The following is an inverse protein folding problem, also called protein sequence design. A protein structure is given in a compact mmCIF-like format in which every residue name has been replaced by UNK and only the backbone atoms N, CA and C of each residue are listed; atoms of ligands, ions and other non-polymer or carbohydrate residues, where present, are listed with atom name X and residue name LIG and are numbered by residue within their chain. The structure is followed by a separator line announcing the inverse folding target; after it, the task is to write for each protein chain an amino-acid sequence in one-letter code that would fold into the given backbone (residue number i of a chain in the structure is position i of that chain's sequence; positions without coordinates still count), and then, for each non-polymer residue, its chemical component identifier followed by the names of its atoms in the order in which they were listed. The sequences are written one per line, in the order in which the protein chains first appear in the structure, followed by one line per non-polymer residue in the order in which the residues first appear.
data_IF_180828170012
#
_entry.id   IF_180828170012
#
_cell.length_a   1.000
_cell.length_b   1.000
_cell.length_c   1.000
_cell.angle_alpha   90.00
_cell.angle_beta   90.00
_cell.angle_gamma   90.00
#
_symmetry.space_group_name_H-M   'P 1'
#
loop_
_entity.id
_entity.type
_entity.pdbx_description
1 polymer ?
#
# COMPACT_ATOMS: atom_id res chain seq x y z
N UNK A 1 -0.08 17.10 19.44
CA UNK A 1 0.18 16.00 19.08
C UNK A 1 1.00 15.29 17.88
N UNK A 2 2.02 14.38 17.92
CA UNK A 2 2.80 13.79 16.92
C UNK A 2 2.13 12.13 16.43
N UNK A 3 1.93 11.55 15.26
CA UNK A 3 1.99 10.62 15.27
C UNK A 3 3.10 10.16 14.30
N UNK A 4 3.38 9.16 14.78
CA UNK A 4 4.44 7.70 13.93
C UNK A 4 3.53 6.91 13.31
N UNK A 5 3.24 7.11 11.82
CA UNK A 5 2.34 5.95 11.20
C UNK A 5 3.15 4.35 11.07
N UNK A 6 2.16 3.39 11.44
CA UNK A 6 2.72 2.20 10.37
C UNK A 6 2.21 2.56 9.14
N UNK A 7 2.79 1.47 8.31
CA UNK A 7 2.67 1.20 6.77
C UNK A 7 1.22 1.24 6.59
N UNK A 8 1.03 2.41 6.23
CA UNK A 8 -1.00 2.23 5.79
C UNK A 8 -0.97 1.89 4.77
N UNK A 9 -2.46 0.88 4.48
CA UNK A 9 -2.73 -0.11 3.63
C UNK A 9 -4.36 0.42 3.43
N UNK A 10 -4.63 0.04 2.27
CA UNK A 10 -5.89 0.27 2.04
C UNK A 10 -6.52 0.82 0.17
N UNK A 11 -7.58 0.42 -0.25
CA UNK A 11 -7.57 0.55 -1.65
C UNK A 11 -8.34 2.12 -1.74
N UNK A 12 -7.11 2.58 -3.12
CA UNK A 12 -7.71 3.47 -3.66
C UNK A 12 -7.50 3.92 -5.26
N UNK A 13 -8.50 4.32 -5.67
CA UNK A 13 -7.79 4.21 -7.77
C UNK A 13 -7.02 5.34 -7.73
N UNK A 14 -6.94 6.49 -6.95
CA UNK A 14 -6.45 7.79 -7.26
C UNK A 14 -4.80 8.17 -6.86
N UNK A 15 -4.63 7.73 -5.59
CA UNK A 15 -3.21 8.29 -4.44
C UNK A 15 -2.75 6.86 -3.97
N UNK A 16 -3.06 5.39 -4.53
CA UNK A 16 -2.78 4.59 -3.77
C UNK A 16 -1.30 4.40 -3.95
N UNK A 17 -0.61 3.92 -2.95
CA UNK A 17 1.18 3.61 -2.84
C UNK A 17 0.95 1.85 -2.80
N UNK A 18 0.93 2.00 -4.39
CA UNK A 18 0.78 0.07 -4.49
C UNK A 18 1.70 -0.74 -3.58
N UNK A 19 3.20 0.05 -3.73
CA UNK A 19 4.63 -1.19 -3.11
C UNK A 19 4.38 -1.37 -1.93
N UNK A 20 2.93 -0.60 -0.71
CA UNK A 20 2.60 -0.76 0.58
C UNK A 20 2.63 -2.57 0.46
N UNK A 21 2.75 -3.37 1.21
CA UNK A 21 3.01 -4.73 1.26
C UNK A 21 1.30 -5.47 1.32
N UNK A 22 0.42 -4.86 2.24
CA UNK A 22 -0.40 -5.20 1.87
C UNK A 22 -1.34 -5.12 0.74
N UNK A 23 -1.03 -4.10 -0.26
CA UNK A 23 -1.76 -3.49 -1.04
C UNK A 23 -1.20 -4.48 -2.43
N UNK A 24 0.39 -4.68 -2.41
CA UNK A 24 0.90 -4.98 -3.25
C UNK A 24 0.17 -6.44 -3.71
N UNK A 25 0.48 -7.10 -1.98
CA UNK A 25 -0.04 -8.72 -2.22
C UNK A 25 -1.48 -8.92 -2.79
N UNK A 26 -2.40 -7.84 -2.30
CA UNK A 26 -3.31 -7.83 -2.57
C UNK A 26 -4.01 -8.15 -4.36
N UNK A 27 -3.14 -7.07 -4.76
CA UNK A 27 -3.08 -7.06 -6.27
C UNK A 27 -2.88 -7.95 -7.03
N UNK A 28 -1.48 -8.65 -6.27
CA UNK A 28 -0.99 -10.28 -7.07
C UNK A 28 -1.75 -11.25 -7.07
N UNK A 29 -2.74 -11.03 -5.30
CA UNK A 29 -3.38 -12.07 -5.25
C UNK A 29 -4.77 -12.31 -6.25
N UNK A 30 -5.30 -10.92 -6.43
CA UNK A 30 -6.56 -10.46 -7.85
C UNK A 30 -6.24 -11.59 -9.27
N UNK A 31 -5.08 -11.44 -9.42
CA UNK A 31 -4.89 -11.91 -10.65
C UNK A 31 -4.16 -13.32 -10.38
N UNK A 32 -4.12 -14.03 -9.57
CA UNK A 32 -3.74 -15.64 -9.56
C UNK A 32 -2.22 -15.56 -9.38
N UNK A 33 -1.42 -14.27 -9.49
CA UNK A 33 -0.06 -14.56 -9.70
C UNK A 33 0.67 -15.10 -8.48
N UNK A 34 2.07 -14.87 -8.17
CA UNK A 34 3.04 -15.29 -7.49
C UNK A 34 3.56 -14.26 -6.68
N UNK A 35 3.38 -14.08 -5.53
CA UNK A 35 4.35 -13.97 -4.42
C UNK A 35 5.30 -14.67 -4.17
N UNK A 36 6.54 -13.71 -4.01
CA UNK A 36 8.15 -13.85 -3.66
C UNK A 36 8.23 -13.64 -2.34
N UNK A 37 8.49 -14.08 -1.20
CA UNK A 37 8.67 -14.43 0.20
C UNK A 37 10.77 -14.50 0.36
N UNK A 38 11.24 -13.37 0.33
CA UNK A 38 12.32 -13.19 0.40
C UNK A 38 12.86 -13.09 1.81
N UNK A 39 14.03 -14.10 2.09
CA UNK A 39 14.25 -14.86 3.92
C UNK A 39 12.82 -15.33 4.14
N UNK A 40 12.07 -16.15 3.59
CA UNK A 40 10.81 -17.17 4.08
C UNK A 40 10.06 -15.78 4.65
N UNK A 41 10.17 -14.69 4.13
CA UNK A 41 9.03 -13.68 4.52
C UNK A 41 8.64 -12.93 6.45
N UNK A 42 9.96 -13.72 7.06
CA UNK A 42 10.23 -13.50 8.63
C UNK A 42 10.19 -11.61 9.12
N UNK A 43 10.09 -11.05 7.87
CA UNK A 43 10.12 -9.82 7.95
C UNK A 43 9.09 -8.65 9.07
N UNK A 44 9.30 -8.11 10.02
CA UNK A 44 7.57 -7.83 10.82
C UNK A 44 7.74 -6.24 9.88
N UNK A 45 6.12 -5.91 10.26
CA UNK A 45 5.66 -4.71 9.27
C UNK A 45 4.48 -4.20 10.49
N UNK A 46 4.62 -2.85 10.86
CA UNK A 46 3.38 -2.55 11.30
C UNK A 46 2.63 -1.67 10.89
N UNK A 47 1.59 -2.39 10.75
CA UNK A 47 0.53 -1.96 9.89
C UNK A 47 -0.94 -1.82 10.54
N UNK A 48 -1.12 -0.27 9.32
CA UNK A 48 -2.76 0.52 10.08
C UNK A 48 -3.62 0.28 8.91
N UNK A 49 -4.86 0.74 8.48
CA UNK A 49 -5.81 0.52 7.68
C UNK A 49 -6.16 2.35 7.17
N UNK A 50 -5.83 2.10 6.15
CA UNK A 50 -6.18 4.04 5.77
C UNK A 50 -7.71 4.31 6.61
N UNK A 51 -8.86 3.89 6.09
CA UNK A 51 -9.73 4.14 7.36
C UNK A 51 -9.63 4.60 8.75
N UNK A 52 -8.85 3.53 9.45
CA UNK A 52 -8.68 4.19 10.76
C UNK A 52 -7.65 5.07 11.18
N UNK A 53 -6.62 5.55 9.80
CA UNK A 53 -6.08 6.76 10.13
C UNK A 53 -6.83 7.80 9.69
N UNK A 54 -7.77 7.93 9.30
CA UNK A 54 -8.68 9.12 9.13
C UNK A 54 -9.70 8.97 9.99
N UNK A 55 -9.57 8.29 10.45
CA UNK A 55 -11.05 8.06 11.92
C UNK A 55 -10.45 8.44 13.11
N UNK A 56 -8.94 7.98 13.07
CA UNK A 56 -7.66 8.28 14.27
C UNK A 56 -7.94 10.25 14.42
N UNK A 57 -7.57 10.73 12.72
CA UNK A 57 -7.52 12.19 12.59
C UNK A 57 -8.67 13.10 13.55
N UNK A 58 -9.88 12.36 12.91
CA UNK A 58 -10.76 12.83 13.30
C UNK A 58 -11.37 12.49 14.77
N UNK A 59 -10.74 11.70 15.56
CA UNK A 59 -10.84 11.26 17.34
C UNK A 59 -10.47 12.79 17.61
N UNK A 60 -8.74 12.79 16.87
CA UNK A 60 -7.76 13.88 17.56
C UNK A 60 -8.64 15.10 17.98
N UNK A 61 -9.46 15.24 16.85
CA UNK A 61 -10.26 16.92 16.63
C UNK A 61 -10.89 16.88 17.58
N UNK A 62 -11.91 15.85 17.74
CA UNK A 62 -13.11 15.88 18.56
C UNK A 62 -12.78 15.71 20.10
N UNK A 63 -11.33 15.26 20.27
CA UNK A 63 -10.78 14.91 21.47
C UNK A 63 -9.76 15.85 21.92
N UNK A 64 -10.57 15.82 23.41
CA UNK A 64 -9.23 16.77 24.56
C UNK A 64 -7.93 15.98 25.26
N UNK A 65 -7.95 14.74 24.98
CA UNK A 65 -7.52 13.46 25.86
C UNK A 65 -5.77 13.24 24.99
N UNK A 66 -5.50 14.50 23.92
CA UNK A 66 -4.11 14.32 23.42
C UNK A 66 -3.38 15.70 24.18
N UNK A 67 -2.27 14.93 24.24
CA UNK A 67 -1.22 16.21 24.90
C UNK A 67 -0.21 16.25 23.37
N UNK A 68 0.84 17.16 24.25
CA UNK A 68 2.32 17.59 23.26
C UNK A 68 2.89 16.10 23.11
N UNK A 69 2.63 14.80 22.46
CA UNK A 69 3.53 13.66 22.93
C UNK A 69 3.52 12.82 21.48
N UNK A 70 4.48 11.81 21.35
CA UNK A 70 4.36 11.40 20.18
C UNK A 70 3.70 9.44 20.59
N UNK A 71 2.71 9.62 19.45
CA UNK A 71 1.23 8.18 19.87
C UNK A 71 2.06 7.58 18.34
N UNK A 72 2.17 6.21 18.68
CA UNK A 72 1.80 5.15 17.18
C UNK A 72 0.91 5.19 17.01
N UNK A 73 0.55 5.25 15.50
CA UNK A 73 -1.16 5.29 14.74
C UNK A 73 -0.28 3.66 13.90
N UNK A 74 -0.76 2.59 14.63
CA UNK A 74 -0.27 1.51 13.52
C UNK A 74 -1.45 0.45 14.78
N UNK A 75 -2.08 -0.26 14.07
CA UNK A 75 -2.83 -1.45 14.16
C UNK A 75 -1.94 -3.00 14.60
N UNK A 76 -1.73 -3.63 14.29
CA UNK A 76 -1.29 -4.79 13.39
C UNK A 76 0.37 -5.22 13.60
N UNK A 77 0.86 -5.56 14.39
CA UNK A 77 2.47 -6.20 14.07
C UNK A 77 2.22 -7.41 13.44
N UNK A 78 2.78 -7.62 12.20
CA UNK A 78 2.74 -9.11 11.80
C UNK A 78 3.42 -9.15 10.84
N UNK A 79 3.96 -10.61 10.15
CA UNK A 79 5.37 -10.70 8.92
C UNK A 79 4.73 -10.31 7.94
N UNK A 80 5.52 -10.56 6.76
CA UNK A 80 5.66 -11.09 5.03
C UNK A 80 4.65 -11.79 5.08
N UNK A 81 5.28 -13.16 5.91
CA UNK A 81 4.60 -14.17 5.35
C UNK A 81 3.08 -14.28 5.93
N UNK A 82 2.62 -13.98 6.65
CA UNK A 82 1.59 -14.20 7.50
C UNK A 82 0.70 -13.62 6.37
N UNK A 83 0.88 -12.12 5.86
CA UNK A 83 -0.15 -11.20 5.23
C UNK A 83 0.26 -11.71 3.75
N UNK A 84 0.67 -12.57 3.60
CA UNK A 84 0.48 -13.47 2.38
C UNK A 84 0.09 -14.70 2.56
N UNK A 85 -0.08 -15.75 3.48
CA UNK A 85 -1.39 -16.52 3.94
C UNK A 85 -2.21 -16.01 3.78
N UNK A 86 -2.89 -14.74 4.73
CA UNK A 86 -4.16 -14.31 4.51
C UNK A 86 -4.41 -14.03 3.07
N UNK A 87 -3.58 -13.56 2.15
CA UNK A 87 -4.17 -13.55 0.64
C UNK A 87 -4.36 -14.84 -0.11
N UNK A 88 -3.52 -15.69 0.45
CA UNK A 88 -3.70 -17.39 -0.29
C UNK A 88 -4.79 -18.10 0.09
N UNK A 89 -5.26 -17.61 1.33
CA UNK A 89 -6.92 -18.12 2.11
C UNK A 89 -7.78 -17.83 1.20
N UNK A 90 -7.94 -16.19 1.10
CA UNK A 90 -8.58 -15.56 0.16
C UNK A 90 -8.97 -16.03 -1.05
N UNK A 91 -8.07 -16.44 -1.36
CA UNK A 91 -7.62 -16.73 -3.15
C UNK A 91 -6.40 -17.76 -3.26
N UNK A 92 -7.21 -18.95 -3.21
CA UNK A 92 -6.63 -20.33 -3.31
C UNK A 92 -5.48 -20.50 -4.37
N UNK A 93 -6.16 -19.86 -5.16
CA UNK A 93 -5.25 -20.14 -7.01
C UNK A 93 -3.82 -18.86 -6.87
N UNK A 94 -3.45 -18.12 -5.74
CA UNK A 94 -2.67 -17.43 -5.40
C UNK A 94 -1.05 -18.25 -5.00
N UNK A 95 0.29 -18.04 -6.06
CA UNK A 95 1.00 -18.95 -5.57
C UNK A 95 2.41 -18.15 -4.34
N UNK A 96 2.77 -18.80 -3.46
CA UNK A 96 3.84 -18.16 -2.64
C UNK A 96 5.21 -18.79 -3.08
N UNK A 97 6.09 -18.70 -3.54
CA UNK A 97 7.56 -18.83 -3.38
C UNK A 97 8.47 -18.24 -2.26
N UNK A 98 9.06 -19.21 -1.57
CA UNK A 98 9.84 -18.83 -0.78
C UNK A 98 11.53 -18.82 -1.32
N UNK A 99 12.12 -17.74 -1.02
CA UNK A 99 13.39 -17.64 -0.89
C UNK A 99 14.25 -17.68 -0.55
N UNK A 100 15.35 -18.00 -0.62
CA UNK A 100 16.56 -18.21 0.68
C UNK A 100 17.21 -16.71 0.78
N UNK A 101 16.87 -15.85 -0.08
CA UNK A 101 17.85 -14.48 -0.01
C UNK A 101 18.15 -13.42 1.09
N UNK A 102 19.45 -13.44 1.90
CA UNK A 102 19.58 -12.50 2.81
C UNK A 102 18.06 -11.65 2.79
N UNK A 103 17.92 -11.30 4.22
CA UNK A 103 16.77 -10.09 4.57
C UNK A 103 17.94 -9.44 5.28
N UNK A 104 18.35 -7.97 4.63
CA UNK A 104 19.06 -7.45 5.88
C UNK A 104 18.47 -6.43 6.96
N UNK A 105 16.89 -6.76 6.77
CA UNK A 105 16.12 -5.66 7.77
C UNK A 105 15.10 -6.48 7.91
N UNK A 106 15.63 -7.18 9.53
CA UNK A 106 14.13 -7.81 9.79
C UNK A 106 12.82 -7.30 9.85
N UNK A 107 12.93 -5.85 10.24
CA UNK A 107 11.78 -4.70 10.80
C UNK A 107 11.90 -5.04 11.86
N UNK A 108 10.84 -4.03 12.27
CA UNK A 108 10.47 -3.87 13.83
C UNK A 108 8.64 -3.33 13.79
N UNK A 109 8.78 -3.57 15.31
CA UNK A 109 7.22 -3.80 15.64
C UNK A 109 7.28 -2.19 16.27
N UNK A 110 6.04 -1.19 16.35
CA UNK A 110 5.19 -0.49 16.88
C UNK A 110 4.72 -0.72 17.96
N UNK A 111 4.36 -0.50 19.21
CA UNK A 111 3.64 -0.14 20.00
C UNK A 111 2.55 0.92 19.96
N UNK A 112 1.52 0.36 19.91
CA UNK A 112 -0.19 1.51 20.13
C UNK A 112 -0.65 1.90 21.16
N UNK A 113 0.10 1.52 22.12
CA UNK A 113 -0.65 1.15 23.93
C UNK A 113 -0.94 2.45 24.27
N UNK A 114 -0.02 3.72 24.05
CA UNK A 114 -0.07 4.98 24.49
C UNK A 114 -1.76 5.88 23.45
N UNK A 115 -1.54 5.03 22.33
CA UNK A 115 -2.71 5.49 21.30
C UNK A 115 -3.89 5.04 22.18
N UNK A 116 -4.32 3.78 22.15
CA UNK A 116 -5.06 2.78 23.02
C UNK A 116 -5.57 3.47 24.14
N UNK A 117 -4.38 4.21 25.14
CA UNK A 117 -4.85 4.80 26.43
C UNK A 117 -5.87 5.88 26.71
N UNK A 118 -5.76 6.39 25.06
CA UNK A 118 -6.69 7.46 24.81
C UNK A 118 -8.33 7.42 24.58
N UNK A 119 -8.38 6.17 24.55
CA UNK A 119 -9.79 5.43 24.09
C UNK A 119 -9.85 5.33 22.91
N UNK A 120 -9.19 5.37 21.54
CA UNK A 120 -9.19 5.37 20.48
C UNK A 120 -9.34 3.72 20.27
N UNK A 121 -10.53 3.28 19.07
CA UNK A 121 -10.63 1.89 18.90
C UNK A 121 -10.70 1.76 17.35
N UNK A 122 -9.09 1.02 17.07
CA UNK A 122 -9.56 0.62 15.77
C UNK A 122 -10.78 -0.16 14.97
N UNK A 123 -11.36 -0.47 14.04
CA UNK A 123 -12.27 -1.27 14.06
C UNK A 123 -12.24 -2.26 12.05
N UNK A 124 -10.95 -1.50 11.74
CA UNK A 124 -10.81 -2.48 10.61
C UNK A 124 -9.96 -3.67 10.86
N UNK A 125 -9.95 -4.63 10.17
CA UNK A 125 -9.01 -5.28 10.51
C UNK A 125 -8.05 -6.01 9.26
N UNK A 126 -7.32 -7.07 9.49
CA UNK A 126 -6.14 -6.96 8.04
C UNK A 126 -6.79 -7.62 7.22
N UNK A 127 -7.51 -8.64 7.51
CA UNK A 127 -8.42 -9.90 6.41
C UNK A 127 -9.46 -9.44 5.88
N UNK A 128 -10.02 -8.52 6.47
CA UNK A 128 -11.16 -7.75 5.91
C UNK A 128 -10.99 -7.25 4.86
N UNK A 129 -9.99 -5.92 5.41
CA UNK A 129 -9.42 -4.71 4.37
C UNK A 129 -8.48 -5.66 3.17
N UNK A 130 -7.80 -7.07 3.25
CA UNK A 130 -7.12 -7.36 2.04
C UNK A 130 -8.21 -8.03 1.31
N UNK A 131 -9.48 -8.82 2.14
CA UNK A 131 -10.47 -9.66 0.96
C UNK A 131 -10.99 -8.36 0.13
N UNK A 132 -11.65 -7.37 0.89
CA UNK A 132 -11.95 -5.65 0.03
C UNK A 132 -11.12 -5.55 -1.21
N UNK A 133 -9.61 -5.64 -1.00
CA UNK A 133 -8.96 -5.14 -1.99
C UNK A 133 -8.89 -6.02 -3.05
N UNK A 134 -8.86 -7.11 -2.68
CA UNK A 134 -8.49 -8.68 -3.45
C UNK A 134 -9.83 -8.19 -4.46
N UNK A 135 -10.94 -7.94 -3.72
CA UNK A 135 -12.41 -8.66 -4.18
C UNK A 135 -12.13 -7.26 -5.60
N UNK A 136 -11.71 -5.71 -5.24
CA UNK A 136 -12.21 -4.24 -5.89
C UNK A 136 -10.65 -4.55 -7.22
N UNK A 137 -9.70 -5.12 -6.45
CA UNK A 137 -8.87 -5.46 -8.13
C UNK A 137 -9.46 -6.68 -8.96
N UNK A 138 -10.18 -7.38 -8.39
CA UNK A 138 -10.67 -8.53 -9.16
C UNK A 138 -11.77 -7.72 -10.86
N UNK A 139 -12.57 -6.86 -10.05
CA UNK A 139 -13.43 -5.93 -10.30
C UNK A 139 -12.72 -5.06 -12.07
N UNK A 140 -11.60 -4.85 -11.76
CA UNK A 140 -10.48 -4.23 -12.65
C UNK A 140 -10.13 -5.00 -13.99
N UNK A 141 -10.23 -6.33 -13.35
CA UNK A 141 -9.75 -7.15 -14.51
C UNK A 141 -10.96 -7.71 -15.35
N UNK A 142 -12.12 -7.33 -14.99
CA UNK A 142 -13.25 -7.85 -15.50
C UNK A 142 -14.13 -7.11 -16.76
N UNK A 143 -13.69 -5.47 -16.72
CA UNK A 143 -13.88 -4.48 -17.47
C UNK A 143 -13.10 -5.16 -18.74
N UNK A 144 -13.67 -6.33 -19.59
CA UNK A 144 -12.68 -6.78 -20.80
C UNK A 144 -13.27 -6.37 -21.78
N UNK A 145 -14.57 -5.50 -22.15
CA UNK A 145 -14.75 -4.48 -22.59
C UNK A 145 -14.46 -3.18 -22.80
N UNK A 146 -13.84 -2.26 -22.08
CA UNK A 146 -12.85 -1.20 -21.91
C UNK A 146 -11.91 -2.35 -23.41
N UNK A 147 -12.35 -1.90 -24.65
CA UNK A 147 -10.84 -1.54 -25.55
C UNK A 147 -9.93 -0.94 -24.83
N UNK A 148 -8.90 -2.06 -24.77
CA UNK A 148 -7.77 -1.30 -24.63
C UNK A 148 -6.78 -0.98 -25.63
N UNK A 149 -7.85 0.29 -26.36
CA UNK A 149 -7.27 1.19 -26.55
C UNK A 149 -6.09 1.37 -26.17
N UNK A 150 -4.65 1.63 -26.63
CA UNK A 150 -3.30 2.22 -26.06
C UNK A 150 -3.87 3.76 -25.91
N UNK A 151 -3.84 3.47 -24.32
CA UNK A 151 -4.59 4.86 -24.75
C UNK A 151 -5.34 5.07 -23.01
N UNK A 152 -5.01 4.77 -21.55
CA UNK A 152 -4.87 4.87 -20.43
C UNK A 152 -3.75 5.69 -20.62
N UNK A 153 -3.54 7.39 -21.67
CA UNK A 153 -2.24 7.32 -21.38
C UNK A 153 -2.86 8.57 -20.32
N UNK A 154 -2.40 8.28 -18.64
CA UNK A 154 -2.72 9.83 -17.65
C UNK A 154 -1.62 10.89 -18.37
N UNK A 155 -1.93 12.08 -19.01
CA UNK A 155 -1.06 12.95 -19.05
C UNK A 155 -1.31 14.13 -18.41
N UNK A 156 0.02 14.31 -17.78
CA UNK A 156 0.22 15.48 -17.13
C UNK A 156 1.24 16.62 -17.90
N UNK A 157 0.37 17.46 -18.25
CA UNK A 157 0.65 18.46 -18.67
C UNK A 157 0.86 20.46 -17.92
N UNK A 158 2.31 20.62 -17.91
CA UNK A 158 2.14 22.02 -16.99
C UNK A 158 3.19 23.18 -17.89
N UNK A 159 3.95 24.13 -17.32
CA UNK A 159 4.68 25.13 -17.64
C UNK A 159 5.91 24.29 -17.99
N UNK A 160 6.81 23.58 -17.10
CA UNK A 160 7.74 22.73 -16.85
C UNK A 160 7.33 21.42 -18.11
N UNK A 161 6.12 20.75 -18.70
CA UNK A 161 6.58 20.20 -19.59
C UNK A 161 5.25 18.89 -19.46
N UNK A 162 5.59 17.90 -20.25
CA UNK A 162 4.65 16.90 -20.13
C UNK A 162 5.27 15.29 -19.64
N UNK A 163 4.59 14.80 -18.46
CA UNK A 163 4.47 13.19 -18.16
C UNK A 163 3.23 12.55 -18.64
N UNK A 164 3.91 11.54 -19.17
CA UNK A 164 2.72 10.41 -20.01
C UNK A 164 2.84 9.13 -19.13
N UNK A 165 2.32 8.93 -18.59
CA UNK A 165 2.36 7.59 -18.13
C UNK A 165 1.53 6.31 -19.20
N UNK A 166 1.83 5.08 -19.58
CA UNK A 166 1.17 4.24 -19.95
C UNK A 166 1.63 2.95 -19.30
N UNK A 167 0.25 2.38 -18.95
CA UNK A 167 0.09 1.54 -18.53
C UNK A 167 0.16 -0.11 -19.57
N UNK A 168 0.76 -1.11 -19.15
CA UNK A 168 1.14 -2.23 -20.16
C UNK A 168 0.14 -3.13 -19.23
N UNK A 169 -0.15 -4.24 -19.67
CA UNK A 169 -0.86 -5.05 -19.45
C UNK A 169 -0.07 -6.35 -19.11
N UNK A 170 1.04 -6.25 -19.71
CA UNK A 170 2.56 -7.48 -19.23
C UNK A 170 3.54 -7.27 -20.06
N UNK A 171 4.80 -7.70 -18.78
CA UNK A 171 5.26 -7.73 -17.91
C UNK A 171 5.46 -6.45 -16.55
N UNK A 172 5.47 -5.30 -17.32
CA UNK A 172 5.62 -4.15 -17.56
C UNK A 172 4.50 -3.51 -17.03
N UNK A 173 4.29 -3.32 -15.85
CA UNK A 173 3.02 -2.59 -15.61
C UNK A 173 2.92 -0.64 -15.78
N UNK A 174 3.79 0.16 -15.72
CA UNK A 174 3.66 0.73 -16.74
C UNK A 174 4.85 1.42 -16.96
N UNK A 175 5.22 2.41 -17.99
CA UNK A 175 6.36 3.44 -18.56
C UNK A 175 5.88 4.58 -18.32
N UNK A 176 6.94 5.58 -17.88
CA UNK A 176 6.70 7.13 -17.79
C UNK A 176 7.31 7.54 -19.00
N UNK A 177 6.93 8.27 -19.61
CA UNK A 177 8.02 9.32 -20.31
C UNK A 177 7.74 10.65 -19.93
N UNK A 178 8.78 11.40 -19.71
CA UNK A 178 8.85 12.58 -19.40
C UNK A 178 9.67 13.92 -19.65
N UNK A 179 8.99 14.72 -20.58
CA UNK A 179 9.68 15.53 -21.53
C UNK A 179 9.55 17.03 -20.49
N UNK A 180 10.51 17.38 -20.04
CA UNK A 180 10.72 18.73 -19.62
C UNK A 180 11.87 19.69 -20.35
N UNK A 181 10.72 20.84 -20.21
CA UNK A 181 11.64 22.29 -20.93
C UNK A 181 13.05 22.62 -20.26
N UNK A 182 14.17 22.86 -20.65
CA UNK A 182 15.43 22.82 -20.47
C UNK A 182 15.29 24.60 -19.56
N UNK A 183 16.08 24.28 -18.54
CA UNK A 183 15.88 25.08 -16.91
C UNK A 183 14.79 24.64 -16.10
N UNK A 184 14.14 23.73 -16.33
CA UNK A 184 13.59 23.59 -15.54
C UNK A 184 13.55 22.32 -14.61
N UNK A 185 13.30 22.47 -13.20
CA UNK A 185 13.45 21.64 -12.56
C UNK A 185 12.21 20.50 -11.66
N UNK A 186 12.64 19.15 -12.14
CA UNK A 186 11.04 18.58 -11.92
C UNK A 186 11.90 17.55 -10.86
N UNK A 187 11.06 16.87 -9.90
CA UNK A 187 11.27 15.84 -8.47
C UNK A 187 11.99 16.37 -7.97
N UNK A 188 11.95 16.86 -7.30
CA UNK A 188 13.23 17.52 -6.23
C UNK A 188 13.67 16.00 -5.61
N UNK A 189 13.90 15.07 -5.87
CA UNK A 189 14.29 14.21 -4.52
C UNK A 189 15.75 13.89 -5.67
N UNK A 190 16.32 12.76 -4.74
CA UNK A 190 17.35 12.30 -5.28
C UNK A 190 17.31 10.36 -5.38
N UNK A 191 17.70 9.84 -6.40
CA UNK A 191 17.59 8.17 -6.20
C UNK A 191 19.33 8.05 -6.12
N UNK A 192 18.83 7.56 -5.39
CA UNK A 192 20.89 6.79 -5.18
C UNK A 192 21.19 5.61 -5.81
#
# INVERSE_FOLDING_TARGET
AIFRLGSVYGFSTDTMRINIMPNLFSKIASQDGTIKLFGGGVQFKSLVPLIDVARCFKFVEESKKFNNGIYNLTKENTTVKEVALICKKINPKLKIVETNDEVPNKGYTLSNKKLLDTGFEFVNNLETCIEEMITKWSYEKFDKNLEYTFGGVREFIDERGKISNFDLPEPINMIGYIESKKGTMRANHYHP
#
